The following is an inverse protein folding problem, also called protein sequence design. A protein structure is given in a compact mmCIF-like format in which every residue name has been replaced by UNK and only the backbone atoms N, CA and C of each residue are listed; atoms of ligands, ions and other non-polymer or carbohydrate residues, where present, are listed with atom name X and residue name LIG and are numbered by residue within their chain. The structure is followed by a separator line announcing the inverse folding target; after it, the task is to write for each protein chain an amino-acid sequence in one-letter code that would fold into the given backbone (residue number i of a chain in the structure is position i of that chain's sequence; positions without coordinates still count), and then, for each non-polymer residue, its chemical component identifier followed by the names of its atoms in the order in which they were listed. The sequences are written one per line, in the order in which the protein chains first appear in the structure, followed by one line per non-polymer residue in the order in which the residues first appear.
data_IF_587042923942
#
_entry.id   IF_587042923942
#
_cell.length_a   1.000
_cell.length_b   1.000
_cell.length_c   1.000
_cell.angle_alpha   90.00
_cell.angle_beta   90.00
_cell.angle_gamma   90.00
#
_symmetry.space_group_name_H-M   'P 1'
#
loop_
_entity.id
_entity.type
_entity.pdbx_description
1 polymer ?
#
# COMPACT_ATOMS: atom_id res chain seq x y z
N UNK A 1 -20.13 -12.75 -2.84
CA UNK A 1 -20.65 -12.59 -1.29
C UNK A 1 -19.50 -13.32 -0.30
N UNK A 2 -18.82 -14.49 -1.33
CA UNK A 2 -18.11 -15.35 -0.59
C UNK A 2 -16.56 -14.34 0.22
N UNK A 3 -16.19 -13.89 -0.39
CA UNK A 3 -14.94 -12.97 -0.66
C UNK A 3 -15.21 -11.50 0.11
N UNK A 4 -16.66 -11.30 0.74
CA UNK A 4 -17.04 -10.24 1.68
C UNK A 4 -16.46 -10.90 2.90
N UNK A 5 -17.36 -12.17 3.08
CA UNK A 5 -17.09 -12.76 5.14
C UNK A 5 -15.64 -13.58 4.73
N UNK A 6 -14.50 -13.46 4.17
CA UNK A 6 -13.62 -14.01 3.93
C UNK A 6 -12.80 -13.20 4.49
N UNK A 7 -13.20 -11.72 4.01
CA UNK A 7 -12.09 -10.41 4.41
C UNK A 7 -12.23 -10.21 6.18
N UNK A 8 -13.77 -9.79 6.40
CA UNK A 8 -14.30 -9.34 7.41
C UNK A 8 -13.41 -10.63 8.75
N UNK A 9 -13.82 -11.83 8.33
CA UNK A 9 -13.26 -13.23 8.90
C UNK A 9 -11.49 -12.95 9.35
N UNK A 10 -10.86 -12.31 8.21
CA UNK A 10 -9.73 -12.43 8.33
C UNK A 10 -8.66 -10.66 8.71
N UNK A 11 -9.50 -9.75 8.11
CA UNK A 11 -9.31 -8.24 8.98
C UNK A 11 -9.70 -8.12 10.30
N UNK A 12 -10.73 -8.27 10.71
CA UNK A 12 -11.28 -7.82 11.98
C UNK A 12 -11.64 -9.31 13.19
N UNK A 13 -12.06 -10.66 12.39
CA UNK A 13 -12.20 -11.96 13.34
C UNK A 13 -11.02 -11.95 14.36
N UNK A 14 -10.50 -12.32 13.02
CA UNK A 14 -8.62 -12.79 13.74
C UNK A 14 -7.95 -11.81 14.67
N UNK A 15 -7.97 -9.96 13.69
CA UNK A 15 -7.59 -9.39 14.46
C UNK A 15 -7.81 -9.31 15.58
N UNK A 16 -9.30 -9.51 16.17
CA UNK A 16 -10.20 -9.76 17.40
C UNK A 16 -9.34 -10.97 18.34
N UNK A 17 -9.15 -11.75 17.91
CA UNK A 17 -8.24 -12.81 18.50
C UNK A 17 -6.51 -12.66 19.01
N UNK A 18 -6.00 -12.24 17.82
CA UNK A 18 -4.29 -11.38 17.75
C UNK A 18 -4.70 -10.61 19.44
N UNK A 19 -5.55 -9.45 18.88
CA UNK A 19 -5.27 -8.59 19.97
C UNK A 19 -5.36 -8.80 21.40
N UNK A 20 -6.58 -9.88 21.83
CA UNK A 20 -6.63 -10.05 23.40
C UNK A 20 -5.48 -11.47 23.63
N UNK A 21 -5.14 -12.31 22.62
CA UNK A 21 -4.00 -12.85 23.04
C UNK A 21 -2.16 -11.86 23.39
N UNK A 22 -2.58 -10.91 22.47
CA UNK A 22 -1.56 -9.87 22.94
C UNK A 22 -1.58 -9.14 23.90
N UNK A 23 -3.22 -8.26 24.64
CA UNK A 23 -2.99 -8.11 25.37
C UNK A 23 -2.85 -9.16 26.94
N UNK A 24 -3.23 -10.24 27.12
CA UNK A 24 -3.12 -11.51 28.04
C UNK A 24 -2.04 -11.76 27.98
N UNK A 25 -0.49 -11.72 27.51
CA UNK A 25 0.51 -12.38 27.35
C UNK A 25 1.68 -10.75 26.79
N UNK A 26 0.74 -9.58 27.39
CA UNK A 26 1.81 -8.42 27.12
C UNK A 26 2.47 -8.25 26.10
N UNK A 27 2.15 -8.55 24.98
CA UNK A 27 3.18 -9.25 23.59
C UNK A 27 3.39 -7.95 22.40
N UNK A 28 3.53 -7.20 22.17
CA UNK A 28 3.91 -5.96 21.31
C UNK A 28 3.47 -6.65 19.65
N UNK A 29 2.31 -6.28 19.52
CA UNK A 29 1.66 -6.30 17.99
C UNK A 29 1.88 -5.22 17.13
N UNK A 30 2.78 -5.94 16.05
CA UNK A 30 3.17 -5.46 15.09
C UNK A 30 2.20 -5.75 13.20
N UNK A 31 1.50 -4.57 13.03
CA UNK A 31 0.63 -4.97 11.93
C UNK A 31 0.45 -4.29 10.88
N UNK A 32 0.06 -4.53 9.80
CA UNK A 32 0.24 -4.34 8.48
C UNK A 32 -1.36 -3.75 7.96
N UNK A 33 -1.92 -2.71 8.13
CA UNK A 33 -3.15 -2.02 7.33
C UNK A 33 -2.77 -1.54 6.11
N UNK A 34 -3.81 -0.95 5.60
CA UNK A 34 -4.00 -0.18 4.08
C UNK A 34 -4.46 1.19 4.14
N UNK A 35 -4.04 2.04 3.43
CA UNK A 35 -4.43 3.27 2.56
C UNK A 35 -6.02 3.40 2.04
N UNK A 36 -6.59 1.97 1.86
CA UNK A 36 -8.17 2.03 1.67
C UNK A 36 -9.15 1.90 3.01
N UNK A 37 -8.47 1.77 4.03
CA UNK A 37 -9.14 2.79 5.17
C UNK A 37 -9.62 4.06 5.08
N UNK A 38 -9.45 5.19 3.58
CA UNK A 38 -9.54 6.22 3.48
C UNK A 38 -10.32 6.24 2.24
N UNK A 39 -11.05 7.25 1.60
CA UNK A 39 -11.79 7.23 0.34
C UNK A 39 -11.21 8.09 -0.71
N UNK A 40 -9.96 8.87 -0.17
CA UNK A 40 -8.48 9.10 -1.17
C UNK A 40 -9.01 10.47 -1.69
N UNK A 41 -9.73 11.46 -0.71
CA UNK A 41 -10.42 12.76 -1.17
C UNK A 41 -9.25 13.93 -0.30
N UNK A 42 -8.47 13.74 0.76
CA UNK A 42 -7.42 13.89 1.46
C UNK A 42 -5.89 13.96 0.92
N UNK A 43 -5.08 15.19 0.87
CA UNK A 43 -3.57 15.07 0.26
C UNK A 43 -2.75 16.10 1.36
N UNK A 44 -2.20 15.33 2.16
CA UNK A 44 -2.00 13.98 2.43
C UNK A 44 -2.57 12.86 3.58
N UNK A 45 -3.15 11.81 3.47
CA UNK A 45 -3.37 11.35 4.11
C UNK A 45 -3.01 11.36 5.64
N UNK A 46 -3.24 11.38 7.13
CA UNK A 46 -2.34 11.28 7.81
C UNK A 46 -3.08 10.43 8.75
N UNK A 47 -2.15 9.88 9.79
CA UNK A 47 -2.31 8.83 11.07
C UNK A 47 -3.72 9.25 12.04
N UNK A 48 -4.22 10.50 11.75
CA UNK A 48 -5.15 10.79 12.58
C UNK A 48 -6.39 11.06 12.00
N UNK A 49 -6.39 10.77 10.50
CA UNK A 49 -7.88 11.16 9.72
C UNK A 49 -8.90 9.95 10.13
N UNK A 50 -10.03 10.43 10.28
CA UNK A 50 -10.99 9.45 10.50
C UNK A 50 -10.92 8.19 9.28
N UNK A 51 -11.69 7.06 9.80
CA UNK A 51 -12.06 6.40 8.89
C UNK A 51 -12.85 6.62 7.99
N UNK A 52 -12.78 6.42 6.70
CA UNK A 52 -13.79 6.72 4.96
C UNK A 52 -13.60 5.61 3.91
N UNK A 53 -13.85 4.18 4.32
CA UNK A 53 -13.50 3.37 3.55
C UNK A 53 -14.26 3.29 2.87
N UNK A 54 -13.86 3.20 0.98
CA UNK A 54 -14.89 3.29 0.03
C UNK A 54 -15.51 1.36 -0.06
N UNK A 55 -14.49 0.53 0.60
CA UNK A 55 -14.72 -0.72 0.38
C UNK A 55 -15.52 -1.98 1.22
N UNK A 56 -15.86 -3.08 1.13
CA UNK A 56 -15.96 -4.23 2.51
C UNK A 56 -14.42 -4.41 2.50
N UNK A 57 -13.08 -4.53 1.41
CA UNK A 57 -11.41 -4.65 2.06
C UNK A 57 -11.51 -3.54 3.05
N UNK A 58 -11.43 -2.12 2.70
CA UNK A 58 -11.29 -1.03 3.29
C UNK A 58 -12.02 -0.78 4.77
N UNK A 59 -13.77 -1.03 4.98
CA UNK A 59 -13.81 -1.58 6.08
C UNK A 59 -14.03 -2.35 6.70
N UNK A 60 -13.45 -3.55 6.72
CA UNK A 60 -13.08 -4.81 7.40
C UNK A 60 -11.20 -4.15 7.81
N UNK A 61 -10.68 -3.58 7.06
CA UNK A 61 -8.88 -3.09 7.66
C UNK A 61 -9.53 -2.28 8.60
N UNK A 62 -10.35 -1.48 8.47
CA UNK A 62 -10.47 -0.02 8.99
C UNK A 62 -10.96 -0.85 10.73
N UNK A 63 -11.93 -2.02 10.81
CA UNK A 63 -12.47 -2.51 11.62
C UNK A 63 -10.97 -3.35 12.62
N UNK A 64 -10.20 -3.72 11.74
CA UNK A 64 -8.98 -4.26 12.19
C UNK A 64 -7.73 -3.37 12.94
N UNK A 65 -8.04 -2.00 12.55
CA UNK A 65 -7.33 -0.86 12.64
C UNK A 65 -7.83 -0.62 14.22
N UNK A 66 -9.04 -0.76 14.34
CA UNK A 66 -9.54 0.09 15.50
C UNK A 66 -9.25 -1.08 17.01
N UNK A 67 -9.40 -2.23 16.56
CA UNK A 67 -9.05 -3.75 17.35
C UNK A 67 -7.33 -3.12 18.00
N UNK A 68 -6.64 -3.21 17.05
CA UNK A 68 -4.93 -2.48 17.52
C UNK A 68 -5.04 -1.53 18.30
N UNK A 69 -5.25 -0.35 17.98
CA UNK A 69 -5.52 0.63 18.53
C UNK A 69 -5.95 0.39 19.97
N UNK A 70 -6.52 -0.37 20.42
CA UNK A 70 -6.80 -1.04 21.88
C UNK A 70 -5.86 -1.66 22.23
N UNK A 71 -5.06 -1.73 22.00
CA UNK A 71 -3.87 -2.31 22.74
C UNK A 71 -2.60 -1.10 23.04
N UNK A 72 -2.15 -1.12 24.31
CA UNK A 72 -0.86 -0.36 25.14
C UNK A 72 0.70 -0.49 24.55
N UNK A 73 0.58 -1.86 23.38
CA UNK A 73 1.87 -2.13 22.46
C UNK A 73 1.36 -2.35 21.32
N UNK A 74 1.49 -1.33 20.13
CA UNK A 74 1.71 -1.69 19.36
C UNK A 74 2.40 -1.00 18.13
N UNK A 75 2.42 -1.49 16.83
CA UNK A 75 3.03 -0.64 15.59
C UNK A 75 2.22 -0.67 14.58
N UNK A 76 0.73 -0.11 14.03
CA UNK A 76 0.05 0.05 13.30
C UNK A 76 0.29 0.34 12.05
N UNK A 77 0.90 -0.72 10.93
CA UNK A 77 1.33 0.27 9.98
C UNK A 77 0.56 0.20 8.37
N UNK A 78 0.08 1.69 7.91
CA UNK A 78 -0.68 1.45 6.91
C UNK A 78 0.07 2.44 5.77
N UNK A 79 -0.10 1.03 4.66
CA UNK A 79 0.75 1.02 3.42
C UNK A 79 -0.42 1.09 2.65
N UNK A 80 0.54 1.38 1.15
CA UNK A 80 0.06 1.40 -0.08
C UNK A 80 0.87 0.92 -1.08
N UNK A 81 0.40 -0.06 -2.06
CA UNK A 81 1.01 -0.54 -3.72
C UNK A 81 2.32 -1.07 -3.39
N UNK A 82 1.58 -2.09 -2.36
CA UNK A 82 3.29 -2.96 -2.01
C UNK A 82 3.44 -3.61 -3.17
N UNK A 83 4.85 -3.45 -3.36
CA UNK A 83 5.55 -4.77 -4.21
C UNK A 83 6.80 -5.47 -3.48
N UNK A 84 6.82 -6.78 -3.86
CA UNK A 84 7.76 -7.45 -3.53
C UNK A 84 7.53 -8.93 -4.34
N UNK A 85 8.00 -10.28 -3.73
CA UNK A 85 8.10 -11.24 -4.02
C UNK A 85 6.75 -11.86 -4.68
N UNK A 86 6.18 -12.71 -5.96
CA UNK A 86 5.66 -13.34 -6.54
C UNK A 86 4.80 -12.26 -7.83
N UNK A 87 3.23 -12.52 -7.47
CA UNK A 87 2.75 -11.41 -8.49
C UNK A 87 2.45 -10.65 -8.25
N UNK A 88 2.73 -9.51 -8.95
CA UNK A 88 2.39 -8.16 -8.21
C UNK A 88 2.36 -6.74 -9.37
N UNK A 89 1.99 -5.36 -9.59
CA UNK A 89 1.63 -4.76 -10.52
C UNK A 89 3.35 -3.97 -11.34
N UNK A 90 4.40 -4.29 -11.21
CA UNK A 90 6.00 -4.37 -11.31
C UNK A 90 5.92 -5.48 -12.49
N UNK A 91 5.96 -6.41 -11.66
CA UNK A 91 6.05 -7.96 -12.89
C UNK A 91 4.93 -7.82 -14.22
N UNK A 92 4.06 -7.62 -13.76
CA UNK A 92 2.68 -7.60 -14.92
C UNK A 92 3.28 -7.00 -15.79
N UNK A 93 3.89 -5.58 -15.71
CA UNK A 93 4.34 -4.37 -16.51
C UNK A 93 5.49 -5.08 -17.61
N UNK A 94 6.21 -6.03 -16.34
CA UNK A 94 7.75 -6.47 -16.94
C UNK A 94 7.22 -7.65 -18.24
N UNK A 95 6.60 -8.29 -17.92
CA UNK A 95 5.54 -9.16 -18.45
C UNK A 95 5.12 -8.88 -20.21
N UNK A 96 4.47 -7.80 -19.90
CA UNK A 96 3.86 -7.02 -21.00
C UNK A 96 4.67 -6.55 -21.73
N UNK A 97 5.98 -6.01 -21.46
CA UNK A 97 6.86 -5.44 -22.18
C UNK A 97 7.88 -6.42 -23.08
N UNK A 98 8.47 -7.52 -21.92
CA UNK A 98 8.65 -8.70 -22.60
C UNK A 98 8.04 -9.05 -23.90
N UNK A 99 6.89 -9.14 -23.87
CA UNK A 99 5.24 -9.42 -25.13
C UNK A 99 5.64 -8.45 -25.93
N UNK A 100 6.04 -7.26 -26.33
CA UNK A 100 5.65 -5.84 -27.06
C UNK A 100 4.22 -5.69 -27.17
N UNK A 101 3.86 -5.75 -25.60
CA UNK A 101 2.45 -5.35 -25.61
C UNK A 101 2.10 -3.87 -24.90
N UNK A 102 1.47 -2.91 -26.24
CA UNK A 102 1.45 -1.12 -25.59
C UNK A 102 -0.19 -1.51 -24.43
N UNK A 103 0.36 -1.46 -23.53
CA UNK A 103 -1.04 -1.46 -22.29
C UNK A 103 -1.98 -0.08 -22.49
N UNK A 104 -3.32 -0.31 -21.81
CA UNK A 104 -3.88 1.18 -21.79
C UNK A 104 -3.96 0.79 -20.04
N UNK A 105 -3.76 2.02 -19.21
CA UNK A 105 -3.14 1.93 -17.34
C UNK A 105 -3.94 3.05 -17.35
N UNK A 106 -4.48 3.09 -15.84
CA UNK A 106 -5.13 4.08 -15.52
C UNK A 106 -4.08 5.17 -15.05
N UNK A 107 -4.54 6.52 -15.18
CA UNK A 107 -3.89 7.56 -15.26
C UNK A 107 -4.18 8.36 -13.78
N UNK A 108 -5.52 8.13 -13.00
CA UNK A 108 -6.41 9.02 -12.06
C UNK A 108 -5.78 8.42 -10.34
N UNK A 109 -5.66 7.56 -10.75
CA UNK A 109 -4.98 6.39 -9.19
C UNK A 109 -3.97 7.47 -9.00
N UNK A 110 -3.46 8.11 -8.19
CA UNK A 110 -1.93 8.69 -7.38
C UNK A 110 -1.46 8.07 -6.32
N UNK A 111 -0.44 7.64 -6.69
CA UNK A 111 0.04 7.53 -5.25
C UNK A 111 1.92 6.94 -4.98
N UNK A 112 2.47 6.50 -3.96
CA UNK A 112 3.72 6.16 -4.36
C UNK A 112 3.99 4.10 -3.98
N UNK A 113 4.43 3.56 -4.62
CA UNK A 113 4.97 2.04 -4.45
C UNK A 113 5.23 1.88 -2.88
N UNK A 114 5.39 1.11 -2.91
CA UNK A 114 6.12 -0.03 -1.29
C UNK A 114 6.85 -0.71 -1.57
N UNK A 115 8.07 -0.57 -1.40
CA UNK A 115 8.74 -1.95 -1.53
C UNK A 115 8.79 -2.83 -0.12
N UNK A 116 8.62 -4.09 -0.35
CA UNK A 116 9.15 -4.89 1.21
C UNK A 116 9.93 -4.97 2.24
N UNK A 117 10.56 -4.84 1.46
CA UNK A 117 12.08 -4.41 2.32
C UNK A 117 12.04 -3.07 3.07
N UNK A 118 11.32 -1.56 1.79
CA UNK A 118 11.23 -0.61 2.91
C UNK A 118 10.14 -1.10 4.26
N UNK A 119 9.64 -2.09 3.96
CA UNK A 119 8.49 -2.05 5.08
C UNK A 119 8.84 -2.96 6.05
N UNK A 120 9.97 -3.68 6.18
CA UNK A 120 11.19 -4.66 6.58
C UNK A 120 12.22 -3.82 7.71
N UNK A 121 12.34 -2.37 6.90
CA UNK A 121 13.10 -1.12 7.20
C UNK A 121 12.73 -0.41 8.45
N UNK A 122 11.51 -0.31 8.55
CA UNK A 122 10.42 0.46 9.04
C UNK A 122 10.26 -0.20 10.25
N UNK A 123 9.83 -1.70 9.89
CA UNK A 123 9.37 -2.51 11.56
C UNK A 123 10.56 -2.34 12.33
N UNK A 124 11.82 -2.82 11.38
CA UNK A 124 13.19 -2.97 12.72
C UNK A 124 13.51 -1.58 12.85
N UNK A 125 13.28 -0.39 12.24
CA UNK A 125 13.44 1.22 13.24
C UNK A 125 12.66 0.64 14.54
N UNK A 126 11.27 0.95 14.28
CA UNK A 126 10.19 0.98 15.23
C UNK A 126 11.00 0.06 16.31
N UNK A 127 10.85 -1.04 16.19
CA UNK A 127 11.54 -1.99 17.04
C UNK A 127 12.68 -1.78 17.64
N UNK A 128 13.79 -1.24 17.01
CA UNK A 128 15.08 -1.59 18.04
C UNK A 128 14.95 -0.23 18.23
N UNK A 129 14.74 0.85 17.43
CA UNK A 129 15.03 2.03 18.40
C UNK A 129 13.84 2.07 19.69
N UNK A 130 13.16 1.40 19.84
CA UNK A 130 11.42 1.64 20.93
C UNK A 130 10.72 2.78 20.33
N UNK A 131 10.43 2.93 19.17
CA UNK A 131 9.80 4.16 18.74
C UNK A 131 8.41 4.28 19.89
N UNK A 132 7.62 5.36 19.99
CA UNK A 132 6.44 5.38 20.12
C UNK A 132 5.46 4.84 19.61
N UNK A 133 5.04 3.33 20.75
CA UNK A 133 3.56 3.06 20.16
C UNK A 133 2.58 3.79 18.99
N UNK A 134 2.10 3.10 18.14
CA UNK A 134 0.59 3.91 17.86
C UNK A 134 0.63 3.17 16.51
N UNK A 135 -0.29 4.17 15.30
CA UNK A 135 -0.17 4.13 14.11
C UNK A 135 0.39 4.91 13.25
N UNK A 136 0.92 4.33 12.15
CA UNK A 136 1.96 5.37 11.56
C UNK A 136 1.83 4.84 10.03
N UNK A 137 1.98 5.79 9.09
CA UNK A 137 2.16 5.85 7.72
C UNK A 137 3.45 5.19 6.87
N UNK A 138 3.20 4.08 6.62
CA UNK A 138 4.63 3.39 6.32
C UNK A 138 4.35 2.66 4.20
N UNK A 139 5.32 4.04 3.74
CA UNK A 139 5.46 3.80 2.03
C UNK A 139 7.01 4.29 2.10
N UNK A 140 7.66 4.02 0.77
CA UNK A 140 8.55 4.60 0.24
C UNK A 140 8.11 5.87 0.44
N UNK A 141 9.66 6.70 0.08
CA UNK A 141 9.49 8.65 0.01
C UNK A 141 9.31 8.72 -1.77
N UNK A 142 9.64 9.80 -2.16
CA UNK A 142 9.33 10.31 -3.40
C UNK A 142 8.06 10.84 -4.38
N UNK A 143 8.33 11.21 -5.56
CA UNK A 143 7.16 11.83 -6.24
C UNK A 143 6.05 11.20 -6.36
N UNK A 144 4.72 11.46 -6.30
CA UNK A 144 3.54 11.13 -6.64
C UNK A 144 3.08 10.75 -7.85
N UNK A 145 3.21 9.55 -8.64
CA UNK A 145 2.97 8.76 -9.34
C UNK A 145 1.57 8.33 -9.89
N UNK A 146 1.08 8.05 -11.14
CA UNK A 146 0.15 7.87 -11.48
C UNK A 146 0.47 5.75 -11.86
N UNK A 147 -0.08 5.23 -12.08
CA UNK A 147 0.28 3.28 -12.31
C UNK A 147 0.47 3.71 -13.61
N UNK A 148 -0.19 4.58 -14.36
CA UNK A 148 0.31 4.88 -16.08
C UNK A 148 1.89 5.72 -15.76
N UNK A 149 1.99 6.17 -15.04
CA UNK A 149 3.33 7.07 -14.69
C UNK A 149 4.91 5.85 -14.55
N UNK A 150 4.28 5.00 -13.80
CA UNK A 150 4.69 4.15 -13.12
C UNK A 150 4.94 2.99 -14.36
N UNK A 151 4.46 3.07 -15.42
CA UNK A 151 4.40 1.66 -16.47
C UNK A 151 5.15 2.35 -17.41
N UNK A 152 5.11 3.67 -17.48
CA UNK A 152 6.31 4.74 -18.53
C UNK A 152 7.74 4.10 -17.66
N UNK A 153 8.18 4.27 -16.78
CA UNK A 153 8.87 4.14 -16.10
C UNK A 153 9.66 2.83 -15.81
N UNK A 154 8.80 2.21 -15.86
CA UNK A 154 8.88 0.46 -16.08
C UNK A 154 9.38 -0.07 -17.21
N UNK A 155 8.96 0.57 -18.33
CA UNK A 155 9.17 0.31 -19.75
C UNK A 155 10.89 1.37 -20.46
N UNK A 156 10.91 2.41 -19.41
CA UNK A 156 11.63 3.41 -19.54
C UNK A 156 13.10 2.24 -19.14
N UNK A 157 13.21 1.60 -18.01
CA UNK A 157 14.23 0.94 -16.98
C UNK A 157 14.53 -0.76 -17.43
N UNK A 158 13.31 -1.27 -18.38
CA UNK A 158 13.49 -2.41 -19.10
C UNK A 158 14.06 -2.21 -20.08
N UNK A 159 14.63 -1.25 -21.04
CA UNK A 159 14.73 -0.72 -22.89
C UNK A 159 13.27 -1.05 -23.39
N UNK A 160 12.59 -0.84 -22.94
CA UNK A 160 11.42 -1.19 -23.94
C UNK A 160 10.90 0.51 -23.95
N UNK A 161 11.33 1.57 -24.30
CA UNK A 161 11.16 2.78 -24.60
C UNK A 161 10.03 3.06 -25.40
N UNK A 162 9.86 2.11 -26.67
CA UNK A 162 9.16 2.39 -27.88
C UNK A 162 7.58 2.09 -27.59
N UNK A 163 7.38 0.87 -26.51
CA UNK A 163 6.01 1.09 -26.34
C UNK A 163 5.11 1.57 -25.47
N UNK A 164 3.95 1.99 -25.92
CA UNK A 164 3.22 2.83 -25.35
C UNK A 164 2.39 2.88 -24.63
N UNK A 165 2.02 3.69 -23.57
CA UNK A 165 1.02 3.87 -22.36
C UNK A 165 0.17 4.62 -22.75
N UNK A 166 -1.13 4.09 -22.79
CA UNK A 166 -2.15 4.91 -23.21
C UNK A 166 -2.84 5.07 -21.80
N UNK A 167 -3.48 6.34 -21.31
CA UNK A 167 -4.37 6.48 -20.39
C UNK A 167 -5.35 6.33 -20.46
N UNK A 168 -5.81 5.48 -19.71
CA UNK A 168 -7.75 5.41 -19.28
C UNK A 168 -8.12 5.94 -17.58
N UNK A 169 -9.17 6.58 -17.13
CA UNK A 169 -9.90 7.06 -15.94
C UNK A 169 -9.72 5.81 -15.06
N UNK A 170 -10.20 5.80 -13.99
CA UNK A 170 -10.47 4.57 -12.74
C UNK A 170 -12.08 4.14 -13.78
N UNK A 171 -13.32 4.72 -14.04
CA UNK A 171 -14.33 5.25 -13.84
C UNK A 171 -14.63 4.36 -15.70
N UNK A 172 -13.51 4.56 -16.45
CA UNK A 172 -13.64 3.78 -17.68
C UNK A 172 -13.02 2.39 -17.75
N UNK A 173 -12.26 2.01 -16.85
CA UNK A 173 -11.51 1.12 -17.05
C UNK A 173 -12.14 0.19 -16.24
N UNK A 174 -12.89 0.28 -15.07
CA UNK A 174 -14.04 -0.08 -14.42
C UNK A 174 -15.72 -0.26 -14.90
N UNK A 175 -15.74 0.60 -16.07
CA UNK A 175 -16.98 0.74 -16.50
C UNK A 175 -18.07 -1.08 -16.73
N UNK A 176 -17.63 -1.45 -17.02
CA UNK A 176 -17.90 -3.09 -17.55
C UNK A 176 -17.81 -4.20 -16.27
N UNK A 177 -17.02 -4.00 -15.15
CA UNK A 177 -16.72 -5.13 -13.94
C UNK A 177 -17.62 -4.58 -12.95
N UNK A 178 -18.79 -4.30 -12.55
CA UNK A 178 -19.58 -4.14 -11.45
C UNK A 178 -19.06 -4.65 -9.96
N UNK A 179 -18.55 -5.65 -10.15
CA UNK A 179 -17.86 -6.39 -9.15
C UNK A 179 -16.53 -5.72 -8.42
N UNK A 180 -15.78 -5.75 -9.27
CA UNK A 180 -14.49 -5.18 -8.86
C UNK A 180 -14.88 -3.50 -7.84
N UNK A 181 -13.95 -4.24 -6.54
CA UNK A 181 -14.36 -2.74 -4.83
C UNK A 181 -13.35 -1.26 -5.82
N UNK A 182 -14.48 -0.03 -5.46
CA UNK A 182 -14.18 0.76 -5.34
C UNK A 182 -12.34 1.07 -4.89
N UNK A 183 -12.05 2.05 -5.30
CA UNK A 183 -10.57 2.38 -4.33
C UNK A 183 -10.32 3.61 -4.34
N UNK A 184 -9.71 3.84 -3.84
CA UNK A 184 -9.30 5.56 -3.58
C UNK A 184 -8.10 5.97 -5.31
N UNK A 185 -8.73 7.58 -5.51
CA UNK A 185 -8.06 7.60 -6.63
C UNK A 185 -6.24 8.59 -5.68
N UNK A 186 -6.55 9.11 -4.36
CA UNK A 186 -5.27 9.39 -4.09
C UNK A 186 -4.96 8.43 -2.84
N UNK A 187 -3.56 8.18 -2.87
CA UNK A 187 -2.81 6.97 -1.68
C UNK A 187 -1.87 8.09 -1.42
N UNK A 188 -1.71 9.35 -1.50
CA UNK A 188 -1.01 10.12 -0.58
C UNK A 188 -0.85 9.63 1.22
N UNK A 189 0.43 9.31 1.38
CA UNK A 189 0.27 9.38 3.11
C UNK A 189 1.05 10.33 3.70
N UNK A 190 1.22 11.12 4.64
CA UNK A 190 2.45 11.62 5.19
C UNK A 190 2.92 11.16 5.89
N UNK A 191 4.15 10.65 6.23
CA UNK A 191 5.82 10.13 6.56
C UNK A 191 5.90 11.24 7.70
N UNK A 192 6.00 12.26 8.32
CA UNK A 192 6.06 13.01 9.09
C UNK A 192 6.19 12.49 10.09
N UNK A 193 5.27 11.78 10.85
CA UNK A 193 5.20 10.93 12.09
C UNK A 193 6.23 10.15 11.86
N UNK A 194 6.49 9.00 11.11
CA UNK A 194 7.36 8.35 10.86
C UNK A 194 9.16 8.82 10.68
N UNK A 195 9.14 9.51 9.86
CA UNK A 195 10.29 10.71 9.94
C UNK A 195 10.65 11.45 11.32
N UNK A 196 9.52 11.98 12.09
CA UNK A 196 9.68 12.52 13.38
C UNK A 196 10.74 11.64 14.35
N UNK A 197 10.48 9.57 14.19
CA UNK A 197 11.26 9.11 14.78
C UNK A 197 12.56 8.17 14.45
N UNK A 198 13.43 9.90 13.63
CA UNK A 198 14.57 9.57 12.69
C UNK A 198 14.99 8.46 12.20
N UNK A 199 13.75 8.35 10.82
CA UNK A 199 13.57 7.15 10.23
C UNK A 199 13.80 7.92 8.65
N UNK A 200 14.34 7.60 8.13
CA UNK A 200 14.50 8.11 6.42
C UNK A 200 14.30 7.07 5.39
N UNK A 201 12.76 7.20 4.93
CA UNK A 201 12.50 6.55 3.63
C UNK A 201 13.18 6.96 2.57
N UNK A 202 13.49 5.93 1.97
CA UNK A 202 14.11 5.16 0.45
C UNK A 202 13.09 5.98 -0.22
N UNK A 203 13.47 6.71 -1.95
CA UNK A 203 12.92 7.00 -2.88
C UNK A 203 12.32 5.64 -3.27
N UNK A 204 11.11 5.72 -4.12
CA UNK A 204 10.53 4.64 -4.42
C UNK A 204 10.99 4.23 -6.08
N UNK A 205 11.59 5.47 -6.80
CA UNK A 205 11.83 5.29 -7.89
C UNK A 205 13.45 4.45 -7.78
N UNK A 206 14.43 4.68 -6.94
CA UNK A 206 15.65 4.03 -6.82
C UNK A 206 15.34 2.55 -6.49
N UNK A 207 14.24 2.19 -5.49
CA UNK A 207 14.08 0.33 -5.19
C UNK A 207 13.63 0.19 -6.54
N UNK A 208 12.32 1.25 -7.30
CA UNK A 208 12.02 0.32 -8.75
C UNK A 208 13.42 0.03 -9.53
N UNK A 209 13.98 1.04 -9.44
CA UNK A 209 15.15 0.65 -10.62
C UNK A 209 15.68 -0.73 -10.35
N UNK A 210 16.50 -1.02 -8.57
CA UNK A 210 16.92 -1.98 -8.60
C UNK A 210 16.35 -3.23 -8.72
N UNK A 211 14.94 -3.36 -8.34
CA UNK A 211 13.49 -4.36 -8.78
C UNK A 211 13.69 -4.38 -10.01
N UNK A 212 13.54 -3.62 -10.83
CA UNK A 212 13.69 -4.07 -12.40
C UNK A 212 15.30 -4.65 -12.84
N UNK A 213 15.86 -4.07 -12.18
CA UNK A 213 17.20 -4.35 -12.88
C UNK A 213 17.76 -6.31 -12.20
N UNK A 214 16.63 -6.49 -11.22
CA UNK A 214 17.05 -8.16 -10.96
C UNK A 214 15.57 -8.84 -11.56
N UNK A 215 15.07 -8.53 -11.89
CA UNK A 215 13.67 -8.84 -13.27
C UNK A 215 13.30 -9.16 -13.98
N UNK A 216 14.21 -7.96 -14.96
CA UNK A 216 14.04 -7.89 -16.28
C UNK A 216 15.11 -8.81 -17.26
#
# INVERSE_FOLDING_TARGET
PEGRLAAWKVNASAIANLTRVCRTHNITLVHISSDYVFDGTKEPHSENEDFSPLSVYGASKAAGDLLVEQLDKFYLLRTTWVIGEGKNFVRTMLGLAEKNVSPTVVHDQVGRLTFTSELVRIIDHLLITKAPFGTYNATNDGPLASWADITRKIFELSNHKDLIVSNTTTAEYFANKPEVAPRPLNSDMSLDKLHSTGFQSRNWEEDLRQYVSNNA
#
